data_IF_314761655458
#
_entry.id   IF_314761655458
#
_cell.length_a   1.000
_cell.length_b   1.000
_cell.length_c   1.000
_cell.angle_alpha   90.00
_cell.angle_beta   90.00
_cell.angle_gamma   90.00
#
_symmetry.space_group_name_H-M   'P 1'
#
loop_
_entity.id
_entity.type
_entity.pdbx_description
1 polymer ?
#
# COMPACT_ATOMS: atom_id res chain seq x y z
N UNK A 1 12.46 16.13 34.87
CA UNK A 1 11.78 16.10 33.31
C UNK A 1 10.89 14.61 33.82
N UNK A 2 9.50 13.66 33.31
CA UNK A 2 9.10 12.89 33.26
C UNK A 2 9.05 11.92 31.86
N UNK A 3 9.63 10.60 31.85
CA UNK A 3 9.69 9.95 30.38
C UNK A 3 8.72 9.13 30.73
N UNK A 4 7.81 8.66 30.01
CA UNK A 4 7.06 7.27 29.43
C UNK A 4 7.46 6.58 29.31
N UNK A 5 7.72 5.42 29.60
CA UNK A 5 8.04 4.21 29.31
C UNK A 5 7.24 2.92 28.98
N UNK A 6 7.61 2.16 27.87
CA UNK A 6 6.67 1.32 27.27
C UNK A 6 6.50 0.03 28.76
N UNK A 7 5.44 -1.03 28.48
CA UNK A 7 5.51 -2.10 29.72
C UNK A 7 6.66 -3.23 29.72
N UNK A 8 7.37 -3.11 29.12
CA UNK A 8 8.36 -4.02 28.54
C UNK A 8 9.97 -3.27 28.86
N UNK A 9 9.93 -2.33 29.01
CA UNK A 9 11.59 -1.92 29.34
C UNK A 9 12.28 -1.88 30.40
N UNK A 10 13.23 -1.87 30.18
CA UNK A 10 14.12 -2.52 30.86
C UNK A 10 15.31 -1.06 31.75
N UNK A 11 15.03 -0.76 33.15
CA UNK A 11 15.53 0.40 33.90
C UNK A 11 16.95 0.23 33.38
N UNK A 12 17.64 1.15 33.33
CA UNK A 12 19.33 0.75 33.41
C UNK A 12 19.88 1.69 34.63
N UNK A 13 18.79 2.16 35.37
CA UNK A 13 19.62 3.15 36.14
C UNK A 13 18.44 2.94 37.85
N UNK A 14 19.01 2.59 38.60
CA UNK A 14 17.99 2.93 40.25
C UNK A 14 17.68 3.99 40.75
N UNK A 15 16.58 3.29 41.33
CA UNK A 15 16.02 4.75 42.04
C UNK A 15 17.16 5.56 43.01
N UNK A 16 17.27 6.83 42.97
CA UNK A 16 18.35 8.03 43.41
C UNK A 16 20.03 7.89 42.95
N UNK A 17 20.07 7.35 41.73
CA UNK A 17 20.85 7.33 41.13
C UNK A 17 20.65 9.23 40.50
N UNK A 18 22.34 9.26 40.56
CA UNK A 18 22.30 11.06 39.87
C UNK A 18 23.06 11.09 38.25
N UNK A 19 21.95 11.08 37.58
CA UNK A 19 21.62 10.95 36.08
C UNK A 19 22.14 12.35 35.39
N UNK A 20 23.27 12.80 34.17
CA UNK A 20 23.47 13.94 33.45
C UNK A 20 22.70 13.79 31.83
N UNK A 21 22.58 15.30 31.65
CA UNK A 21 21.92 15.32 30.32
C UNK A 21 23.15 14.17 29.07
N UNK A 22 22.39 13.26 28.20
CA UNK A 22 22.82 12.05 27.77
C UNK A 22 22.97 10.90 28.08
N UNK A 23 22.93 10.61 29.60
CA UNK A 23 22.76 9.81 29.99
C UNK A 23 21.38 8.47 29.63
N UNK A 24 21.76 6.96 29.65
CA UNK A 24 21.00 6.02 29.33
C UNK A 24 19.86 5.53 30.35
N UNK A 25 18.83 6.39 30.56
CA UNK A 25 18.21 5.51 31.56
C UNK A 25 17.21 4.16 31.57
N UNK A 26 16.90 4.13 30.39
CA UNK A 26 16.20 2.95 29.97
C UNK A 26 16.27 2.29 28.64
N UNK A 27 16.46 1.10 28.28
CA UNK A 27 16.78 0.24 27.04
C UNK A 27 15.12 -0.68 27.17
N UNK A 28 14.73 0.32 25.77
CA UNK A 28 13.33 -1.06 25.01
C UNK A 28 14.25 -1.86 24.61
N UNK A 29 14.45 -3.34 24.56
CA UNK A 29 14.54 -3.61 23.31
C UNK A 29 13.98 -3.84 22.15
N UNK A 30 14.08 -3.31 21.46
CA UNK A 30 13.79 -3.39 20.07
C UNK A 30 13.44 -4.41 19.41
N UNK A 31 12.48 -5.29 19.12
CA UNK A 31 12.64 -6.57 18.71
C UNK A 31 13.01 -6.02 17.03
N UNK A 32 13.89 -5.25 17.03
CA UNK A 32 14.82 -5.56 15.72
C UNK A 32 15.81 -7.11 15.99
N UNK A 33 14.91 -7.65 15.33
CA UNK A 33 15.82 -9.11 14.65
C UNK A 33 15.13 -10.44 15.86
N UNK A 34 14.24 -10.42 16.36
CA UNK A 34 13.37 -11.42 16.26
C UNK A 34 13.35 -11.42 14.96
N UNK A 35 13.57 -12.96 14.25
CA UNK A 35 13.70 -13.24 13.14
C UNK A 35 12.90 -12.59 12.35
N UNK A 36 12.86 -11.58 11.45
CA UNK A 36 11.74 -11.05 10.60
C UNK A 36 10.58 -12.14 10.12
N UNK A 37 9.38 -11.78 10.61
CA UNK A 37 8.30 -12.69 10.70
C UNK A 37 8.11 -13.27 8.97
N UNK A 38 9.11 -14.21 8.81
CA UNK A 38 8.83 -14.66 7.70
C UNK A 38 8.83 -15.54 7.26
N UNK A 39 8.19 -16.33 8.68
CA UNK A 39 7.35 -17.58 8.89
C UNK A 39 6.10 -17.55 8.46
N UNK A 40 5.74 -16.38 7.86
CA UNK A 40 4.29 -16.55 6.96
C UNK A 40 4.68 -17.38 5.46
N UNK A 41 5.57 -17.52 5.07
CA UNK A 41 5.63 -18.88 4.36
C UNK A 41 4.40 -18.00 2.95
N UNK A 42 4.15 -19.30 2.08
CA UNK A 42 2.85 -18.54 1.11
C UNK A 42 1.37 -17.90 1.77
N UNK A 43 1.38 -18.28 2.98
CA UNK A 43 0.40 -17.25 3.51
C UNK A 43 0.79 -15.72 3.06
N UNK A 44 1.98 -15.48 3.44
CA UNK A 44 3.06 -14.43 3.33
C UNK A 44 2.56 -13.48 2.07
N UNK A 45 3.02 -14.36 1.12
CA UNK A 45 2.94 -14.17 -0.17
C UNK A 45 1.49 -13.89 -1.12
N UNK A 46 0.53 -14.78 -0.92
CA UNK A 46 -0.85 -14.23 -0.77
C UNK A 46 -1.33 -13.15 -0.48
N UNK A 47 -1.05 -13.23 1.01
CA UNK A 47 -1.41 -11.04 1.44
C UNK A 47 -1.12 -10.23 0.67
N UNK A 48 0.33 -10.04 0.29
CA UNK A 48 1.15 -9.44 -0.51
C UNK A 48 0.76 -9.09 -1.83
N UNK A 49 0.10 -10.10 -2.52
CA UNK A 49 -0.87 -10.13 -3.78
C UNK A 49 -1.79 -10.11 -4.04
N UNK A 50 -3.04 -10.29 -2.54
CA UNK A 50 -3.78 -9.49 -2.79
C UNK A 50 -4.41 -7.98 -1.93
N UNK A 51 -3.16 -7.50 -1.73
CA UNK A 51 -3.10 -6.21 -1.13
C UNK A 51 -3.53 -6.17 0.14
N UNK A 52 -3.28 -6.96 0.92
CA UNK A 52 -4.27 -6.62 2.26
C UNK A 52 -3.37 -6.31 2.81
N UNK A 53 -3.92 -5.27 3.88
CA UNK A 53 -3.43 -4.71 5.07
C UNK A 53 -2.99 -5.63 6.28
N UNK A 54 -1.55 -6.27 6.68
CA UNK A 54 -1.54 -6.99 7.98
C UNK A 54 -2.20 -6.66 8.96
N UNK A 55 -2.37 -7.46 9.92
CA UNK A 55 -3.34 -6.90 11.20
C UNK A 55 -2.08 -6.39 12.26
N UNK A 56 -1.02 -6.61 12.33
CA UNK A 56 0.03 -5.86 12.59
C UNK A 56 0.99 -4.99 11.81
N UNK A 57 0.09 -4.08 11.59
CA UNK A 57 0.87 -3.17 9.86
C UNK A 57 1.59 -2.14 11.13
N UNK A 58 2.68 -1.88 10.56
CA UNK A 58 3.33 -0.49 10.96
C UNK A 58 2.53 0.84 10.75
N UNK A 59 2.40 1.53 11.03
CA UNK A 59 1.79 3.17 11.17
C UNK A 59 3.04 4.09 10.80
N UNK A 60 3.21 4.86 9.35
CA UNK A 60 3.91 5.40 8.85
C UNK A 60 3.34 7.13 8.75
N UNK A 61 4.66 7.86 9.33
CA UNK A 61 4.15 9.40 9.77
C UNK A 61 3.78 9.89 7.92
N UNK A 62 2.60 10.36 7.67
CA UNK A 62 2.01 10.85 6.23
C UNK A 62 2.44 12.85 5.67
N UNK A 63 2.75 13.03 7.41
CA UNK A 63 3.19 14.23 7.26
C UNK A 63 4.72 14.83 8.30
N UNK A 64 5.41 15.80 7.99
CA UNK A 64 6.45 16.04 9.02
C UNK A 64 5.97 17.06 9.91
N UNK A 65 7.03 16.74 10.85
CA UNK A 65 6.22 17.59 12.22
C UNK A 65 7.03 17.25 13.61
N UNK A 66 6.18 17.83 14.58
CA UNK A 66 6.82 17.62 15.72
C UNK A 66 5.69 16.22 16.78
N UNK A 67 6.10 15.32 17.36
CA UNK A 67 5.04 14.43 17.83
C UNK A 67 4.41 15.26 19.35
N UNK A 68 2.76 15.13 19.10
CA UNK A 68 2.22 15.63 20.54
C UNK A 68 1.46 14.30 21.00
N UNK A 69 1.60 14.46 22.18
CA UNK A 69 0.30 13.05 23.03
C UNK A 69 -0.82 13.98 23.14
N UNK A 70 -1.99 13.60 22.72
CA UNK A 70 -3.54 13.72 22.45
C UNK A 70 -4.06 13.23 24.24
N UNK A 71 -5.21 13.23 23.98
CA UNK A 71 -5.98 12.37 25.28
C UNK A 71 -6.48 11.28 24.66
N UNK A 72 -5.96 10.05 25.58
CA UNK A 72 -6.22 8.91 25.14
C UNK A 72 -7.64 8.69 25.16
N UNK A 73 -7.62 7.25 23.91
CA UNK A 73 -9.36 6.98 23.62
C UNK A 73 -9.41 5.89 23.95
N UNK A 74 -10.26 4.81 25.19
CA UNK A 74 -10.52 4.38 25.21
C UNK A 74 -9.44 3.13 25.79
N UNK A 75 -9.02 2.16 25.29
CA UNK A 75 -7.79 1.76 25.23
C UNK A 75 -6.65 1.86 24.02
N UNK A 76 -6.62 3.33 23.38
CA UNK A 76 -5.78 3.55 22.42
C UNK A 76 -4.95 4.79 22.23
N UNK A 77 -3.99 4.82 22.37
CA UNK A 77 -2.91 6.59 22.71
C UNK A 77 -3.22 7.27 21.28
N UNK A 78 -3.51 8.50 21.81
CA UNK A 78 -3.56 9.02 20.68
C UNK A 78 -2.09 9.92 20.30
N UNK A 79 -1.66 10.01 19.16
CA UNK A 79 -0.60 10.35 18.73
C UNK A 79 -0.82 11.58 17.73
N UNK A 80 -0.34 12.59 17.63
CA UNK A 80 -0.93 13.95 17.34
C UNK A 80 0.33 14.65 15.89
N UNK A 81 0.62 14.28 14.81
CA UNK A 81 2.18 15.24 14.17
C UNK A 81 1.53 16.71 14.25
N UNK A 82 1.64 16.91 14.57
CA UNK A 82 1.69 18.90 14.49
C UNK A 82 2.86 19.33 13.42
N UNK A 83 2.36 19.65 12.18
CA UNK A 83 3.46 20.02 11.05
C UNK A 83 3.92 21.57 11.85
N UNK A 84 5.25 21.57 10.99
CA UNK A 84 6.12 22.74 11.06
C UNK A 84 5.17 24.12 10.57
N UNK A 85 4.88 23.46 9.36
CA UNK A 85 4.20 25.04 8.66
C UNK A 85 2.32 24.93 9.30
N UNK A 86 2.26 25.67 9.78
CA UNK A 86 0.81 26.39 10.35
C UNK A 86 -0.17 26.17 9.35
N UNK A 87 -0.36 26.55 7.94
CA UNK A 87 -0.77 26.08 6.61
C UNK A 87 -1.91 24.52 6.67
N UNK A 88 -1.20 23.63 7.22
CA UNK A 88 -1.09 22.15 7.35
C UNK A 88 -2.24 22.17 8.46
N UNK A 89 -3.11 20.76 8.26
CA UNK A 89 -3.97 20.29 9.24
C UNK A 89 -2.83 19.28 10.10
N UNK A 90 -3.33 19.31 11.55
CA UNK A 90 -2.60 17.86 12.19
C UNK A 90 -3.07 16.87 12.18
N UNK A 91 -2.05 15.55 11.65
CA UNK A 91 -2.55 14.35 11.21
C UNK A 91 -2.57 13.41 12.79
N UNK A 92 -3.79 12.94 12.99
CA UNK A 92 -4.00 11.81 14.26
C UNK A 92 -3.91 10.24 14.00
N UNK A 93 -2.94 9.69 15.17
CA UNK A 93 -2.93 8.66 15.45
C UNK A 93 -3.53 7.62 16.29
N UNK A 94 -4.49 6.37 16.25
CA UNK A 94 -4.27 5.88 17.10
C UNK A 94 -4.31 4.69 17.61
N UNK A 95 -2.99 4.47 18.44
CA UNK A 95 -1.96 3.54 18.84
C UNK A 95 -2.64 2.37 19.74
N UNK A 96 -2.88 1.34 19.73
CA UNK A 96 -2.91 0.14 20.46
C UNK A 96 -2.10 0.32 21.80
N UNK A 97 -2.35 0.71 23.37
CA UNK A 97 -1.66 0.83 24.40
C UNK A 97 -1.03 -0.34 24.42
N UNK A 98 -1.39 -1.59 23.61
CA UNK A 98 -0.32 -3.18 24.46
C UNK A 98 1.18 -3.29 23.22
N UNK A 99 1.01 -2.09 22.40
CA UNK A 99 1.72 -2.40 21.29
C UNK A 99 3.31 -1.03 21.87
N UNK A 100 4.31 -2.24 21.76
CA UNK A 100 5.34 -1.08 21.99
C UNK A 100 5.80 0.20 21.16
N UNK A 101 5.87 1.45 22.08
CA UNK A 101 6.24 2.58 21.40
C UNK A 101 7.29 3.47 21.88
N UNK A 102 8.25 3.87 20.86
CA UNK A 102 9.29 4.75 21.20
C UNK A 102 9.46 6.04 20.96
N UNK A 103 8.44 6.71 20.60
CA UNK A 103 8.57 7.73 20.70
C UNK A 103 8.04 8.56 22.19
N UNK A 104 8.72 10.22 22.12
CA UNK A 104 8.43 10.77 22.71
C UNK A 104 7.48 12.67 22.54
N UNK A 105 6.96 13.16 23.98
CA UNK A 105 6.80 14.38 23.27
C UNK A 105 7.50 15.26 22.98
N UNK A 106 7.30 15.88 21.49
CA UNK A 106 7.98 17.04 21.18
C UNK A 106 9.44 16.51 20.21
N UNK A 107 9.32 15.09 20.11
CA UNK A 107 10.16 14.10 18.96
C UNK A 107 10.04 15.33 17.70
N UNK A 108 10.89 15.06 16.74
CA UNK A 108 10.92 15.44 15.02
C UNK A 108 10.39 14.10 14.65
N UNK A 109 9.70 14.35 13.42
CA UNK A 109 9.44 13.09 12.67
C UNK A 109 9.24 13.62 11.23
N UNK A 110 9.87 12.77 9.93
CA UNK A 110 9.81 12.91 8.66
C UNK A 110 8.56 12.09 8.16
N UNK A 111 8.48 12.64 6.62
CA UNK A 111 7.61 11.93 6.71
C UNK A 111 7.75 10.70 5.95
N UNK A 112 7.20 9.64 6.23
CA UNK A 112 8.20 8.56 5.93
C UNK A 112 8.63 7.56 7.02
N UNK A 113 8.46 8.04 7.98
CA UNK A 113 9.41 7.41 9.45
C UNK A 113 8.11 6.64 9.89
N UNK A 114 8.69 5.72 10.56
CA UNK A 114 7.78 4.63 11.16
C UNK A 114 7.80 5.48 12.72
N UNK A 115 6.31 5.80 12.91
CA UNK A 115 5.54 6.07 14.12
C UNK A 115 5.13 4.59 14.87
N UNK A 116 4.81 3.58 14.94
CA UNK A 116 4.76 2.04 15.30
C UNK A 116 5.71 1.19 13.90
N UNK A 117 6.43 0.12 14.78
CA UNK A 117 6.72 -0.98 14.08
C UNK A 117 6.11 -1.70 13.60
N UNK A 118 6.54 -2.56 12.99
CA UNK A 118 5.64 -3.35 11.84
C UNK A 118 5.79 -3.81 10.50
N UNK A 119 5.06 -4.44 10.02
CA UNK A 119 5.09 -4.58 8.46
C UNK A 119 3.66 -3.13 7.86
N UNK A 120 4.70 -2.65 6.60
CA UNK A 120 3.74 -1.83 6.17
C UNK A 120 3.03 -2.11 5.42
N UNK A 121 1.52 -1.78 5.42
CA UNK A 121 0.51 -1.40 4.60
C UNK A 121 0.92 -1.41 3.34
N UNK A 122 0.65 -2.03 2.30
CA UNK A 122 1.09 -1.62 0.54
C UNK A 122 0.32 -0.05 0.32
N UNK A 123 -1.16 -0.07 0.69
CA UNK A 123 -1.38 1.22 0.55
C UNK A 123 -1.11 2.04 0.97
N UNK A 124 -0.54 2.38 2.43
CA UNK A 124 -0.04 3.47 3.33
C UNK A 124 1.51 3.59 2.34
N UNK A 125 1.91 2.50 1.82
CA UNK A 125 3.47 3.20 0.98
C UNK A 125 3.35 3.40 -0.05
N UNK A 126 1.94 3.45 -1.04
CA UNK A 126 1.74 3.85 -2.14
C UNK A 126 1.59 5.55 -1.91
N UNK A 127 0.44 5.61 -0.72
CA UNK A 127 0.19 7.19 -0.63
C UNK A 127 0.98 7.72 -0.09
N UNK A 128 1.99 7.53 0.22
CA UNK A 128 2.99 8.44 0.95
C UNK A 128 4.43 8.38 0.45
N UNK A 129 4.77 7.18 0.01
CA UNK A 129 5.62 7.07 -0.76
C UNK A 129 5.94 6.95 -2.36
N UNK A 130 4.41 6.83 -3.28
CA UNK A 130 4.44 6.84 -4.81
C UNK A 130 5.11 5.15 -4.95
N UNK A 131 4.35 5.01 -6.51
CA UNK A 131 4.74 3.77 -7.64
C UNK A 131 5.44 2.92 -7.08
N UNK A 132 6.58 3.57 -7.39
CA UNK A 132 8.12 2.74 -7.30
C UNK A 132 8.77 2.51 -6.08
N UNK A 133 8.43 3.62 -4.81
CA UNK A 133 8.41 2.52 -3.44
C UNK A 133 7.60 1.48 -3.34
N UNK A 134 6.40 1.47 -3.59
CA UNK A 134 5.98 0.39 -3.45
C UNK A 134 5.92 -1.07 -4.43
N UNK A 135 6.12 -0.57 -5.44
CA UNK A 135 6.99 -1.53 -6.34
C UNK A 135 7.71 -2.74 -5.77
N UNK A 136 9.02 -1.40 -5.37
CA UNK A 136 10.47 -2.29 -5.09
C UNK A 136 10.13 -2.86 -3.31
N UNK A 137 8.97 -2.12 -2.83
CA UNK A 137 8.90 -3.05 -1.20
C UNK A 137 7.80 -3.98 -2.15
N UNK A 138 6.71 -4.43 -2.82
CA UNK A 138 6.53 -5.48 -2.82
C UNK A 138 7.48 -6.94 -3.81
N UNK A 139 8.56 -6.24 -4.68
CA UNK A 139 9.15 -7.11 -5.11
C UNK A 139 10.43 -7.71 -4.23
N UNK A 140 10.68 -7.09 -3.10
CA UNK A 140 11.37 -7.09 -1.83
C UNK A 140 10.93 -8.07 -0.98
N UNK A 141 9.74 -8.14 -0.80
CA UNK A 141 9.45 -8.43 0.51
C UNK A 141 9.16 -9.95 0.05
N UNK A 142 8.44 -10.39 -1.35
CA UNK A 142 7.94 -11.32 -2.09
C UNK A 142 9.09 -12.70 -2.34
N UNK A 143 10.37 -11.66 -2.95
CA UNK A 143 11.57 -12.31 -3.14
C UNK A 143 11.97 -12.87 -2.41
N UNK A 144 12.25 -11.89 -0.67
CA UNK A 144 12.63 -12.88 0.48
C UNK A 144 12.09 -14.07 0.79
N UNK A 145 10.41 -14.40 1.10
CA UNK A 145 9.95 -14.86 1.23
C UNK A 145 10.21 -16.59 0.03
N UNK A 146 10.69 -16.22 -1.01
CA UNK A 146 11.09 -17.53 -2.05
C UNK A 146 12.72 -17.49 -1.43
N UNK A 147 13.60 -17.04 -1.41
CA UNK A 147 15.39 -17.33 -0.96
C UNK A 147 15.12 -17.94 0.41
N UNK A 148 14.20 -17.63 1.26
CA UNK A 148 14.35 -18.53 2.45
C UNK A 148 13.50 -19.64 2.00
N UNK A 149 12.77 -19.81 1.38
CA UNK A 149 12.46 -21.39 0.62
C UNK A 149 13.55 -22.39 0.22
N UNK A 150 14.65 -21.47 -0.01
CA UNK A 150 15.63 -21.79 -1.19
C UNK A 150 15.09 -21.96 -2.69
N UNK A 151 14.28 -21.02 -3.13
CA UNK A 151 13.75 -20.63 -4.09
C UNK A 151 14.50 -19.71 -4.99
N UNK A 152 15.29 -19.71 -6.21
CA UNK A 152 15.36 -18.50 -6.60
C UNK A 152 14.63 -18.26 -7.90
N UNK A 153 14.35 -16.78 -7.72
CA UNK A 153 12.94 -16.31 -8.67
C UNK A 153 13.70 -15.57 -9.15
N UNK A 154 13.64 -15.28 -10.51
CA UNK A 154 14.22 -13.23 -10.81
C UNK A 154 12.78 -12.14 -10.64
N UNK A 155 13.75 -11.09 -10.36
CA UNK A 155 12.27 -10.12 -9.89
C UNK A 155 11.54 -9.68 -10.64
N UNK A 156 12.50 -10.19 -12.08
CA UNK A 156 11.19 -9.89 -13.56
C UNK A 156 9.98 -10.52 -13.35
N UNK A 157 9.92 -12.11 -12.83
CA UNK A 157 8.53 -12.30 -12.83
C UNK A 157 7.61 -11.69 -11.52
N UNK A 158 8.60 -11.42 -10.45
CA UNK A 158 7.40 -10.63 -9.98
C UNK A 158 6.83 -9.19 -10.03
N UNK A 159 7.97 -8.60 -10.72
CA UNK A 159 7.06 -6.98 -11.00
C UNK A 159 6.49 -7.50 -12.49
N UNK A 160 6.20 -8.27 -13.12
CA UNK A 160 4.95 -8.54 -14.07
C UNK A 160 3.99 -8.47 -13.18
N UNK A 161 3.97 -9.44 -12.11
CA UNK A 161 2.43 -9.43 -11.56
C UNK A 161 2.39 -7.85 -10.46
N UNK A 162 3.03 -7.41 -10.24
CA UNK A 162 3.21 -5.85 -9.30
C UNK A 162 2.67 -5.12 -10.82
N UNK A 163 3.27 -5.11 -11.54
CA UNK A 163 2.74 -4.23 -12.54
C UNK A 163 1.36 -4.07 -12.81
N UNK A 164 0.79 -5.52 -12.72
CA UNK A 164 -1.19 -5.62 -12.96
C UNK A 164 -1.70 -5.68 -11.52
N UNK A 165 -0.94 -5.01 -10.52
CA UNK A 165 -1.77 -4.74 -9.53
C UNK A 165 -1.67 -3.33 -9.23
N UNK A 166 -0.99 -2.77 -10.38
CA UNK A 166 -0.55 -1.02 -10.03
C UNK A 166 -1.27 -0.43 -11.56
N UNK A 167 -1.78 -1.52 -12.48
CA UNK A 167 -2.57 -0.55 -13.64
C UNK A 167 -3.70 0.17 -13.79
N UNK A 168 -4.41 0.58 -12.63
CA UNK A 168 -5.13 1.17 -12.69
C UNK A 168 -5.37 2.48 -11.71
N UNK A 169 -5.58 3.63 -12.08
CA UNK A 169 -6.17 4.97 -11.55
C UNK A 169 -7.40 5.05 -11.01
N UNK A 170 -7.60 5.61 -9.86
CA UNK A 170 -8.76 5.92 -9.62
C UNK A 170 -9.40 7.64 -9.57
N UNK A 171 -9.67 7.64 -10.66
CA UNK A 171 -10.27 9.00 -11.28
C UNK A 171 -10.58 10.59 -10.05
N UNK A 172 -10.18 11.67 -9.95
CA UNK A 172 -10.34 12.30 -8.49
C UNK A 172 -10.78 13.70 -9.55
N UNK A 173 -10.60 13.86 -10.63
CA UNK A 173 -10.67 15.34 -11.68
C UNK A 173 -11.33 14.82 -12.65
N UNK A 174 -12.59 14.98 -12.73
CA UNK A 174 -12.85 14.34 -14.25
C UNK A 174 -12.27 15.43 -15.68
N UNK A 175 -11.80 16.63 -15.05
CA UNK A 175 -11.57 17.11 -16.61
C UNK A 175 -13.11 17.48 -17.73
N UNK A 176 -11.75 17.73 -18.35
CA UNK A 176 -13.39 18.07 -19.67
C UNK A 176 -13.39 16.09 -20.68
N UNK A 177 -12.94 14.75 -19.74
CA UNK A 177 -13.00 14.04 -20.07
C UNK A 177 -14.42 13.26 -19.84
N UNK A 178 -15.20 11.81 -20.20
CA UNK A 178 -15.85 11.52 -20.36
C UNK A 178 -16.41 10.93 -18.85
N UNK A 179 -14.98 10.66 -18.08
CA UNK A 179 -14.65 9.87 -16.71
C UNK A 179 -15.46 10.26 -15.51
N UNK A 180 -16.17 9.52 -14.71
CA UNK A 180 -16.85 9.99 -13.48
C UNK A 180 -15.73 9.90 -12.62
N UNK A 181 -15.43 11.03 -10.96
CA UNK A 181 -14.77 10.89 -9.68
C UNK A 181 -15.13 9.34 -9.13
N UNK A 182 -14.29 8.73 -8.76
CA UNK A 182 -14.42 7.48 -8.31
C UNK A 182 -14.29 6.22 -9.48
N UNK A 183 -14.23 6.40 -10.74
CA UNK A 183 -14.01 5.79 -11.43
C UNK A 183 -12.71 5.16 -11.74
N UNK A 184 -12.50 3.95 -11.94
CA UNK A 184 -11.28 3.00 -12.08
C UNK A 184 -10.67 3.10 -13.72
N UNK A 185 -9.55 3.44 -14.48
CA UNK A 185 -9.25 3.54 -15.51
C UNK A 185 -7.89 2.81 -15.87
N UNK A 186 -7.60 2.08 -16.62
CA UNK A 186 -6.18 2.19 -17.26
C UNK A 186 -5.82 2.99 -17.05
N UNK A 187 -4.08 3.22 -16.55
CA UNK A 187 -3.37 4.12 -16.46
C UNK A 187 -2.87 4.38 -18.27
N UNK A 188 -2.89 3.68 -19.12
CA UNK A 188 -2.40 3.73 -20.54
C UNK A 188 -3.97 4.17 -20.52
N UNK A 189 -4.82 4.09 -20.75
CA UNK A 189 -6.44 4.62 -21.01
C UNK A 189 -6.42 5.70 -21.12
N UNK A 190 -6.32 6.18 -19.72
CA UNK A 190 -6.06 7.83 -18.96
C UNK A 190 -5.13 8.83 -19.88
N UNK A 191 -4.02 7.95 -19.91
CA UNK A 191 -2.86 8.76 -20.39
C UNK A 191 -3.29 9.15 -21.92
N UNK A 192 -3.95 8.10 -22.78
CA UNK A 192 -4.00 8.21 -24.18
C UNK A 192 -5.16 9.41 -24.29
N UNK A 193 -6.30 9.30 -23.58
CA UNK A 193 -7.51 9.97 -23.47
C UNK A 193 -6.57 11.43 -23.41
N UNK A 194 -5.98 12.06 -21.86
CA UNK A 194 -5.61 13.02 -21.50
C UNK A 194 -4.68 13.33 -23.18
N UNK A 195 -3.59 12.82 -23.94
CA UNK A 195 -2.79 13.47 -24.79
C UNK A 195 -3.73 13.98 -25.33
N UNK A 196 -4.98 13.26 -25.93
CA UNK A 196 -5.51 13.98 -27.26
C UNK A 196 -7.00 15.23 -26.42
N UNK A 197 -7.28 15.06 -25.09
CA UNK A 197 -7.93 16.57 -24.65
C UNK A 197 -6.78 17.72 -24.49
N UNK A 198 -5.23 17.37 -24.42
CA UNK A 198 -4.11 18.49 -24.11
C UNK A 198 -4.20 18.95 -25.66
N UNK A 199 -4.36 17.93 -26.96
CA UNK A 199 -4.31 18.47 -28.28
C UNK A 199 -5.74 19.13 -28.58
N UNK A 200 -6.79 19.57 -27.76
CA UNK A 200 -8.16 19.91 -28.22
C UNK A 200 -8.22 20.83 -27.64
N UNK A 201 -7.19 21.87 -26.36
CA UNK A 201 -7.13 22.81 -25.65
C UNK A 201 -7.82 21.97 -24.52
N UNK A 202 -8.44 21.40 -24.08
CA UNK A 202 -9.08 20.77 -22.91
C UNK A 202 -8.44 20.20 -21.65
N UNK A 203 -9.26 20.73 -20.62
CA UNK A 203 -8.90 19.90 -19.62
C UNK A 203 -8.53 18.82 -19.45
N UNK A 204 -6.77 17.94 -19.30
CA UNK A 204 -7.16 16.59 -19.08
C UNK A 204 -8.01 16.32 -17.07
N UNK A 205 -8.37 14.97 -17.64
CA UNK A 205 -8.65 14.26 -16.28
C UNK A 205 -7.56 13.86 -15.19
N UNK A 206 -7.36 14.01 -14.23
CA UNK A 206 -6.54 13.51 -12.45
C UNK A 206 -6.93 12.00 -12.51
N UNK A 207 -5.92 11.30 -11.88
CA UNK A 207 -6.42 10.43 -11.31
C UNK A 207 -5.39 10.06 -10.22
N UNK A 208 -5.44 9.65 -9.37
CA UNK A 208 -4.55 8.65 -8.37
C UNK A 208 -4.09 7.14 -8.82
N UNK A 209 -2.71 6.83 -8.11
CA UNK A 209 -2.99 5.16 -8.42
C UNK A 209 -3.60 4.30 -7.60
N UNK A 210 -4.14 3.12 -7.60
CA UNK A 210 -4.52 2.19 -6.61
C UNK A 210 -4.28 1.06 -7.26
N UNK A 211 -3.57 0.65 -5.90
CA UNK A 211 -3.17 -0.71 -5.57
C UNK A 211 -4.54 -1.78 -5.56
N UNK A 212 -4.32 -2.80 -6.26
CA UNK A 212 -5.22 -3.94 -6.46
C UNK A 212 -5.01 -5.30 -5.69
N UNK A 213 -5.40 -5.83 -5.34
CA UNK A 213 -5.31 -7.19 -4.89
C UNK A 213 -5.47 -8.07 -6.34
N UNK A 214 -4.81 -8.86 -6.62
CA UNK A 214 -4.72 -9.97 -7.80
C UNK A 214 -5.91 -10.40 -8.30
N UNK A 215 -6.81 -10.65 -7.81
CA UNK A 215 -8.20 -11.39 -7.45
C UNK A 215 -9.50 -9.51 -8.69
N UNK A 216 -9.10 -8.69 -7.35
CA UNK A 216 -9.92 -7.92 -7.88
C UNK A 216 -9.41 -6.97 -9.34
N UNK A 217 -7.86 -6.81 -9.73
CA UNK A 217 -7.29 -6.73 -10.78
C UNK A 217 -7.77 -7.78 -12.08
N UNK A 218 -7.82 -8.93 -11.97
CA UNK A 218 -8.17 -10.25 -12.56
C UNK A 218 -9.62 -9.59 -13.34
N UNK A 219 -11.25 -9.66 -12.31
CA UNK A 219 -11.85 -8.99 -12.66
C UNK A 219 -12.60 -7.69 -13.55
N UNK A 220 -11.54 -6.90 -13.06
CA UNK A 220 -11.29 -5.58 -14.34
C UNK A 220 -10.88 -5.44 -15.06
N UNK A 221 -10.09 -6.90 -15.66
CA UNK A 221 -9.73 -6.68 -17.23
C UNK A 221 -11.07 -6.30 -18.06
N UNK A 222 -10.27 -5.67 -19.31
CA UNK A 222 -10.61 -5.31 -20.52
C UNK A 222 -11.97 -6.16 -20.98
N UNK A 223 -11.44 -7.18 -21.28
CA UNK A 223 -11.98 -8.53 -21.76
C UNK A 223 -13.58 -9.19 -20.70
N UNK A 224 -14.38 -9.03 -20.70
CA UNK A 224 -15.45 -9.56 -19.73
C UNK A 224 -15.22 -11.12 -20.22
N UNK A 225 -15.26 -11.73 -21.56
CA UNK A 225 -14.75 -13.20 -22.00
C UNK A 225 -13.29 -13.34 -20.47
N UNK A 226 -12.59 -13.00 -20.58
CA UNK A 226 -11.36 -13.50 -19.52
C UNK A 226 -11.98 -13.35 -18.45
N UNK A 227 -12.31 -12.10 -17.89
CA UNK A 227 -12.90 -11.75 -16.49
C UNK A 227 -13.92 -13.18 -16.10
N UNK A 228 -14.84 -13.17 -17.32
CA UNK A 228 -15.90 -14.33 -16.30
C UNK A 228 -15.49 -16.04 -16.56
N UNK A 229 -14.30 -15.65 -17.05
CA UNK A 229 -13.99 -17.52 -16.66
C UNK A 229 -13.04 -17.27 -15.70
N UNK A 230 -12.83 -16.11 -15.00
CA UNK A 230 -11.85 -16.38 -13.42
C UNK A 230 -12.33 -16.48 -12.60
N UNK A 231 -13.87 -15.47 -12.21
CA UNK A 231 -14.22 -15.72 -11.14
C UNK A 231 -15.96 -14.98 -11.41
N UNK A 232 -17.01 -15.03 -10.58
CA UNK A 232 -18.17 -14.24 -10.33
C UNK A 232 -18.88 -13.81 -11.46
N UNK A 233 -18.95 -15.15 -12.56
CA UNK A 233 -19.57 -15.18 -14.11
C UNK A 233 -20.47 -14.67 -14.21
N UNK A 234 -21.52 -14.57 -13.41
CA UNK A 234 -22.89 -14.27 -13.49
C UNK A 234 -22.79 -12.59 -13.50
N UNK A 235 -22.03 -12.27 -12.33
CA UNK A 235 -21.68 -10.67 -12.14
C UNK A 235 -21.42 -10.19 -13.34
N UNK A 236 -20.11 -10.45 -13.96
CA UNK A 236 -19.63 -9.95 -15.13
C UNK A 236 -20.38 -10.00 -16.09
N UNK A 237 -21.15 -11.44 -16.80
CA UNK A 237 -21.72 -11.11 -17.94
C UNK A 237 -23.18 -10.67 -17.40
N UNK A 238 -23.61 -10.17 -16.62
CA UNK A 238 -24.79 -9.30 -16.52
C UNK A 238 -24.06 -7.95 -16.92
N UNK A 239 -23.31 -7.26 -15.91
CA UNK A 239 -22.73 -6.36 -15.87
C UNK A 239 -22.34 -5.90 -17.70
N UNK A 240 -21.63 -6.73 -18.25
CA UNK A 240 -21.50 -6.94 -19.91
C UNK A 240 -22.82 -6.65 -20.78
N UNK A 241 -24.03 -7.09 -20.19
CA UNK A 241 -24.82 -7.57 -21.02
C UNK A 241 -25.65 -6.05 -20.65
N UNK A 242 -25.65 -5.54 -19.73
CA UNK A 242 -26.08 -4.46 -19.04
C UNK A 242 -25.44 -3.18 -20.04
N UNK A 243 -24.03 -2.67 -19.75
CA UNK A 243 -23.49 -2.38 -20.73
C UNK A 243 -23.19 -1.99 -22.20
N UNK A 244 -23.75 -3.63 -22.72
CA UNK A 244 -23.15 -4.12 -24.35
C UNK A 244 -21.69 -3.66 -24.20
N UNK A 245 -21.11 -4.15 -23.55
CA UNK A 245 -19.70 -4.59 -23.87
C UNK A 245 -19.37 -5.30 -24.56
N UNK A 246 -18.63 -5.05 -25.72
CA UNK A 246 -17.84 -5.68 -26.95
C UNK A 246 -16.31 -6.24 -26.24
N UNK A 247 -15.86 -7.17 -26.69
CA UNK A 247 -14.40 -7.56 -26.46
C UNK A 247 -13.74 -7.58 -27.96
N UNK A 248 -12.05 -7.33 -27.89
CA UNK A 248 -11.46 -6.56 -28.86
C UNK A 248 -10.70 -8.20 -29.21
N UNK A 249 -10.35 -9.30 -28.35
CA UNK A 249 -9.91 -10.55 -28.31
C UNK A 249 -8.29 -9.92 -28.28
N UNK A 250 -7.75 -9.11 -27.68
CA UNK A 250 -6.25 -8.82 -27.28
C UNK A 250 -5.68 -9.70 -26.61
N UNK A 251 -6.51 -10.55 -25.57
CA UNK A 251 -5.51 -10.99 -24.76
C UNK A 251 -5.56 -12.84 -25.25
N UNK A 252 -4.52 -13.51 -24.46
CA UNK A 252 -4.44 -14.96 -24.57
C UNK A 252 -5.87 -16.01 -24.62
N UNK A 253 -6.37 -15.38 -23.14
CA UNK A 253 -7.82 -16.33 -22.67
C UNK A 253 -8.94 -16.18 -23.78
N UNK A 254 -9.36 -14.76 -23.96
CA UNK A 254 -10.19 -15.07 -25.06
C UNK A 254 -10.22 -15.45 -26.02
N UNK A 255 -8.86 -15.53 -26.86
CA UNK A 255 -8.68 -16.46 -28.10
C UNK A 255 -9.15 -17.99 -28.05
N UNK A 256 -8.13 -18.08 -26.65
CA UNK A 256 -8.36 -19.75 -26.72
C UNK A 256 -9.68 -19.87 -26.48
N UNK A 257 -10.70 -19.29 -25.92
CA UNK A 257 -12.29 -19.69 -25.49
C UNK A 257 -12.81 -19.63 -26.88
N UNK A 258 -12.29 -18.62 -27.32
CA UNK A 258 -13.27 -18.58 -28.79
C UNK A 258 -12.71 -19.37 -30.42
N UNK A 259 -11.65 -19.70 -29.85
CA UNK A 259 -10.71 -20.51 -30.50
C UNK A 259 -10.06 -20.44 -31.68
N UNK A 260 -9.52 -19.02 -31.04
CA UNK A 260 -8.44 -18.43 -32.38
C UNK A 260 -6.78 -18.69 -31.86
N UNK A 261 -5.91 -18.16 -33.36
CA UNK A 261 -4.80 -17.92 -32.59
C UNK A 261 -4.53 -17.47 -31.59
N UNK A 262 -3.68 -17.57 -30.69
CA UNK A 262 -3.56 -16.56 -29.43
C UNK A 262 -2.32 -15.73 -30.10
N UNK A 263 -2.51 -13.91 -29.32
CA UNK A 263 -1.85 -13.00 -29.58
C UNK A 263 -0.25 -13.13 -29.19
N UNK A 264 0.54 -14.16 -28.93
CA UNK A 264 1.70 -14.29 -28.47
C UNK A 264 2.27 -15.89 -29.52
N UNK A 265 3.64 -15.40 -29.68
CA UNK A 265 4.59 -16.72 -30.35
C UNK A 265 4.16 -16.66 -31.85
N UNK A 266 3.71 -17.52 -32.74
CA UNK A 266 3.05 -18.03 -33.82
C UNK A 266 1.61 -17.60 -34.32
N UNK A 267 1.18 -16.99 -33.78
CA UNK A 267 -0.33 -17.12 -33.44
C UNK A 267 -0.72 -15.19 -33.82
#
# INVERSE_FOLDING_TARGET
>A
ARFLLSVEAILSVEPGAQVRPGDVLARIPMESAKTKDITGGLPRVAELFEARRPKDHAIIAEIDGTIRFGRDYKNKRRIIIEPHDSTLEPVEYLIPKGKPFHLQDGDVIEKGDYILDGNPAPHDILAIKGVEALASYLVNEIQEVYRLQGVSINDKHIEVIVRQMLQKVEITTQGDSTYIPGDHVDVIELEEVNERLIEDGKKPAEGQPVLLGITKASLQTPSFISAASFQETTRVLTEAAVAGKTDMLQGLKENVIVGRLIPAGTG
#
